data_IF_601261254355
#
_entry.id   IF_601261254355
#
_cell.length_a   1.000
_cell.length_b   1.000
_cell.length_c   1.000
_cell.angle_alpha   90.00
_cell.angle_beta   90.00
_cell.angle_gamma   90.00
#
_symmetry.space_group_name_H-M   'P 1'
#
loop_
_entity.id
_entity.type
_entity.pdbx_description
1 polymer ?
#
# COMPACT_ATOMS: atom_id res chain seq x y z
N UNK A 1 39.67 34.13 43.06
CA UNK A 1 39.53 32.37 42.24
C UNK A 1 37.77 31.74 42.32
N UNK A 2 37.19 32.35 41.10
CA UNK A 2 36.56 31.52 41.15
C UNK A 2 35.62 31.33 39.56
N UNK A 3 35.80 29.72 39.41
CA UNK A 3 35.87 29.26 38.21
C UNK A 3 34.29 28.71 37.99
N UNK A 4 33.40 28.86 37.26
CA UNK A 4 32.00 28.54 36.74
C UNK A 4 31.82 28.83 35.47
N UNK A 5 31.70 27.79 34.12
CA UNK A 5 30.98 27.67 32.69
C UNK A 5 31.94 27.94 31.76
N UNK A 6 32.15 26.60 30.97
CA UNK A 6 31.53 25.60 30.16
C UNK A 6 32.20 24.51 30.28
N UNK A 7 31.26 23.34 29.49
CA UNK A 7 30.32 23.52 28.55
C UNK A 7 29.76 22.08 28.08
N UNK A 8 29.13 21.09 28.71
CA UNK A 8 29.00 20.06 28.15
C UNK A 8 28.89 19.82 26.91
N UNK A 9 28.68 19.32 26.65
CA UNK A 9 28.71 18.44 25.07
C UNK A 9 28.88 17.12 24.35
N UNK A 10 28.45 16.11 25.11
CA UNK A 10 28.50 14.74 24.70
C UNK A 10 27.01 14.42 24.80
N UNK A 11 26.39 13.95 23.70
CA UNK A 11 24.87 13.12 23.74
C UNK A 11 25.22 12.52 22.43
N UNK A 12 25.83 11.42 22.20
CA UNK A 12 25.82 10.28 20.77
C UNK A 12 24.40 10.17 20.76
N UNK A 13 23.74 10.04 20.19
CA UNK A 13 22.39 9.45 20.19
C UNK A 13 21.86 8.53 18.73
N UNK A 14 22.54 7.03 18.85
CA UNK A 14 22.58 5.90 17.95
C UNK A 14 20.88 6.26 17.79
N UNK A 15 20.39 7.00 16.61
CA UNK A 15 19.04 7.00 16.54
C UNK A 15 18.34 5.52 15.88
N UNK A 16 17.40 5.33 16.43
CA UNK A 16 17.09 3.46 16.57
C UNK A 16 16.57 3.31 15.14
N UNK A 17 17.74 1.44 14.95
CA UNK A 17 17.22 0.76 14.26
C UNK A 17 15.71 0.44 14.58
N UNK A 18 15.03 0.00 13.70
CA UNK A 18 13.36 0.37 13.97
C UNK A 18 13.95 -1.50 13.65
N UNK A 19 13.16 -2.39 14.91
CA UNK A 19 13.20 -3.55 14.54
C UNK A 19 11.65 -4.20 15.06
N UNK A 20 10.55 -4.93 13.60
CA UNK A 20 9.32 -5.02 14.01
C UNK A 20 9.62 -6.32 15.20
N UNK A 21 8.81 -5.93 16.05
CA UNK A 21 8.05 -6.99 17.42
C UNK A 21 7.37 -7.53 16.72
N UNK A 22 7.84 -9.12 16.35
CA UNK A 22 6.75 -10.22 15.81
C UNK A 22 6.44 -10.74 16.76
N UNK A 23 4.97 -10.40 17.72
CA UNK A 23 4.64 -10.97 18.48
C UNK A 23 4.06 -12.56 18.58
N UNK A 24 4.88 -13.45 19.35
CA UNK A 24 4.50 -14.31 19.42
C UNK A 24 3.59 -15.15 19.45
N UNK A 25 2.89 -16.10 18.33
CA UNK A 25 1.53 -16.42 18.02
C UNK A 25 1.61 -17.88 19.02
N UNK A 26 0.83 -17.74 19.66
CA UNK A 26 -0.19 -18.56 20.85
C UNK A 26 -1.37 -18.72 19.99
N UNK A 27 -1.33 -20.41 19.19
CA UNK A 27 -2.57 -20.81 18.61
C UNK A 27 -3.54 -21.08 19.79
N UNK A 28 -5.25 -20.23 18.70
CA UNK A 28 -6.26 -21.42 18.88
C UNK A 28 -7.00 -21.59 17.44
N UNK A 29 -7.08 -22.89 17.68
CA UNK A 29 -8.11 -23.41 16.87
C UNK A 29 -8.91 -22.83 16.03
N UNK A 30 -8.89 -23.15 14.58
CA UNK A 30 -9.18 -22.95 13.19
C UNK A 30 -10.63 -21.59 13.25
N UNK A 31 -10.27 -20.50 13.13
CA UNK A 31 -10.43 -19.08 12.33
C UNK A 31 -11.02 -19.48 11.21
N UNK A 32 -12.35 -18.81 10.83
CA UNK A 32 -12.65 -18.88 9.35
C UNK A 32 -12.00 -17.36 8.99
N UNK A 33 -11.10 -17.34 7.70
CA UNK A 33 -10.35 -16.24 7.48
C UNK A 33 -11.73 -15.61 6.49
N UNK A 34 -12.45 -14.42 7.15
CA UNK A 34 -13.28 -13.44 6.39
C UNK A 34 -12.26 -12.31 6.23
N UNK A 35 -12.23 -12.49 4.80
CA UNK A 35 -11.17 -11.34 3.86
C UNK A 35 -12.48 -11.01 2.98
N UNK A 36 -13.02 -9.84 2.87
CA UNK A 36 -14.27 -8.93 1.99
C UNK A 36 -12.82 -8.35 0.81
N UNK A 37 -13.34 -8.53 -0.39
CA UNK A 37 -12.50 -7.70 -0.88
C UNK A 37 -13.73 -6.94 -2.26
N UNK A 38 -13.75 -5.98 -2.24
CA UNK A 38 -14.84 -5.51 -2.91
C UNK A 38 -14.05 -4.76 -3.83
N UNK A 39 -14.34 -4.90 -5.57
CA UNK A 39 -13.72 -3.89 -6.55
C UNK A 39 -14.78 -3.77 -7.19
N UNK A 40 -14.45 -1.99 -7.47
CA UNK A 40 -15.10 -1.75 -8.59
C UNK A 40 -14.04 -1.44 -9.61
N UNK A 41 -14.69 -1.32 -11.35
CA UNK A 41 -13.95 -1.18 -11.88
C UNK A 41 -14.69 -0.19 -12.81
N UNK A 42 -14.58 1.13 -13.16
CA UNK A 42 -15.09 1.83 -14.09
C UNK A 42 -15.06 1.38 -15.80
N UNK A 43 -15.20 1.45 -16.67
CA UNK A 43 -15.07 1.43 -17.84
C UNK A 43 -13.67 2.18 -18.21
N UNK A 44 -13.21 1.05 -19.25
CA UNK A 44 -11.68 1.66 -19.67
C UNK A 44 -10.37 1.56 -19.08
N UNK A 45 -10.52 0.69 -17.88
CA UNK A 45 -9.24 0.15 -17.23
C UNK A 45 -9.02 -0.85 -18.06
N UNK A 46 -7.34 -1.04 -17.92
CA UNK A 46 -6.92 -2.43 -18.51
C UNK A 46 -6.62 -3.45 -17.60
N UNK A 47 -7.56 -3.71 -16.66
CA UNK A 47 -7.19 -4.84 -16.18
C UNK A 47 -8.90 -5.31 -15.38
N UNK A 48 -8.75 -6.77 -14.98
CA UNK A 48 -9.68 -7.43 -14.93
C UNK A 48 -10.27 -6.87 -13.34
N UNK A 49 -11.54 -6.84 -12.94
CA UNK A 49 -11.84 -7.52 -11.12
C UNK A 49 -11.51 -8.20 -10.71
N UNK A 50 -11.38 -9.69 -11.42
CA UNK A 50 -10.19 -10.93 -10.78
C UNK A 50 -9.57 -10.77 -10.58
N UNK A 51 -8.11 -10.16 -11.71
CA UNK A 51 -7.19 -9.90 -11.59
C UNK A 51 -6.52 -9.28 -10.24
N UNK A 52 -7.40 -7.95 -9.55
CA UNK A 52 -7.36 -6.94 -8.58
C UNK A 52 -7.81 -7.86 -7.22
N UNK A 53 -8.98 -8.52 -7.41
CA UNK A 53 -9.11 -9.27 -6.15
C UNK A 53 -8.15 -10.34 -5.83
N UNK A 54 -7.75 -11.36 -7.01
CA UNK A 54 -6.14 -12.26 -6.60
C UNK A 54 -5.29 -11.64 -5.86
N UNK A 55 -4.65 -10.09 -6.95
CA UNK A 55 -3.73 -9.49 -6.22
C UNK A 55 -3.73 -9.11 -4.62
N UNK A 56 -5.38 -8.78 -4.56
CA UNK A 56 -5.57 -8.29 -2.88
C UNK A 56 -5.40 -9.57 -2.03
N UNK A 57 -5.97 -10.51 -2.74
CA UNK A 57 -5.88 -12.00 -1.59
C UNK A 57 -4.36 -12.43 -1.53
N UNK A 58 -3.36 -12.23 -2.64
CA UNK A 58 -2.17 -12.90 -2.73
C UNK A 58 -1.33 -12.04 -1.83
N UNK A 59 -1.18 -10.73 -1.57
CA UNK A 59 -0.60 -9.67 -0.84
C UNK A 59 -1.30 -10.22 0.61
N UNK A 60 -2.42 -10.06 0.93
CA UNK A 60 -2.93 -10.84 2.40
C UNK A 60 -2.83 -12.21 2.67
N UNK A 61 -2.45 -13.28 2.34
CA UNK A 61 -2.21 -14.36 2.04
C UNK A 61 -0.67 -14.19 2.72
N UNK A 62 0.23 -13.23 1.52
CA UNK A 62 1.41 -13.18 2.10
C UNK A 62 2.00 -12.91 3.34
N UNK A 63 1.33 -11.72 3.43
CA UNK A 63 1.45 -10.73 4.81
C UNK A 63 0.85 -12.14 5.80
N UNK A 64 0.26 -12.87 5.68
CA UNK A 64 -0.49 -13.36 7.06
C UNK A 64 -1.76 -13.23 8.09
N UNK A 65 -2.13 -12.18 6.84
CA UNK A 65 -3.55 -11.78 7.26
C UNK A 65 -4.64 -13.08 6.99
N UNK A 66 -5.47 -12.96 8.53
CA UNK A 66 -6.40 -13.88 8.42
C UNK A 66 -8.18 -12.90 8.48
N UNK A 67 -8.06 -12.10 8.62
CA UNK A 67 -9.39 -11.18 9.02
C UNK A 67 -8.78 -9.87 7.95
N UNK A 68 -9.90 -9.12 7.54
CA UNK A 68 -9.39 -8.31 6.26
C UNK A 68 -10.96 -7.58 5.77
N UNK A 69 -11.19 -6.54 5.37
CA UNK A 69 -12.21 -6.08 4.88
C UNK A 69 -11.05 -4.71 3.63
N UNK A 70 -11.35 -4.91 2.46
CA UNK A 70 -10.91 -4.08 1.89
C UNK A 70 -11.63 -3.55 0.65
N UNK A 71 -12.07 -2.25 0.01
CA UNK A 71 -12.64 -1.92 -1.19
C UNK A 71 -11.43 -1.43 -1.88
N UNK A 72 -11.09 -1.72 -3.60
CA UNK A 72 -10.86 -1.10 -4.43
C UNK A 72 -11.94 -0.68 -5.39
N UNK A 73 -11.47 0.47 -6.06
CA UNK A 73 -12.26 1.77 -6.78
C UNK A 73 -11.07 2.13 -7.68
N UNK A 74 -11.27 1.75 -8.68
CA UNK A 74 -10.90 2.63 -10.32
C UNK A 74 -11.61 3.79 -10.42
N UNK A 75 -11.24 4.57 -10.51
CA UNK A 75 -12.01 6.06 -10.58
C UNK A 75 -11.14 6.71 -12.23
N UNK A 76 -11.79 7.61 -12.60
CA UNK A 76 -11.25 8.34 -13.59
C UNK A 76 -10.68 9.34 -13.13
N UNK A 77 -10.19 10.25 -13.93
CA UNK A 77 -9.38 11.22 -13.99
C UNK A 77 -10.19 12.30 -12.82
N UNK A 78 -11.66 12.90 -13.61
CA UNK A 78 -12.48 14.01 -12.78
C UNK A 78 -12.72 13.03 -11.76
N UNK A 79 -13.30 11.93 -11.38
CA UNK A 79 -13.36 11.55 -10.29
C UNK A 79 -12.29 11.07 -8.86
N UNK A 80 -11.31 11.19 -9.47
CA UNK A 80 -10.36 11.00 -8.77
C UNK A 80 -9.42 12.29 -8.69
N UNK A 81 -9.59 13.48 -9.10
CA UNK A 81 -9.39 14.57 -8.86
C UNK A 81 -10.27 15.09 -7.73
N UNK A 82 -11.70 15.51 -7.80
CA UNK A 82 -12.47 15.51 -7.10
C UNK A 82 -12.15 15.08 -5.46
N UNK A 83 -11.96 13.45 -5.34
CA UNK A 83 -11.59 12.53 -4.30
C UNK A 83 -10.21 13.02 -3.71
N UNK A 84 -8.97 13.48 -4.32
CA UNK A 84 -7.56 14.26 -3.95
C UNK A 84 -8.29 15.62 -3.00
N UNK A 85 -9.08 16.53 -3.81
CA UNK A 85 -9.43 17.97 -3.55
C UNK A 85 -10.44 18.19 -2.11
N UNK A 86 -11.38 16.70 -2.25
CA UNK A 86 -12.21 16.53 -1.11
C UNK A 86 -10.89 16.04 0.62
N UNK A 87 -10.33 15.61 0.26
CA UNK A 87 -9.78 14.64 1.40
C UNK A 87 -7.77 15.31 1.56
N UNK A 88 -7.40 15.70 0.27
CA UNK A 88 -6.12 16.11 1.11
C UNK A 88 -5.69 17.83 0.16
N UNK A 89 -7.51 18.41 -0.24
CA UNK A 89 -6.94 19.54 -0.44
C UNK A 89 -6.33 19.97 -1.94
N UNK A 90 -6.08 19.21 -3.14
CA UNK A 90 -5.19 19.01 -4.03
C UNK A 90 -5.89 18.73 -5.10
N UNK A 91 -6.92 19.52 -5.94
CA UNK A 91 -7.75 19.06 -7.15
C UNK A 91 -7.12 18.79 -8.33
N UNK A 92 -6.29 17.82 -8.58
CA UNK A 92 -5.53 17.30 -9.37
C UNK A 92 -5.75 15.80 -9.82
N UNK A 93 -5.67 15.27 -10.68
CA UNK A 93 -5.52 13.55 -10.53
C UNK A 93 -4.33 13.24 -10.45
N UNK A 94 -4.46 12.39 -9.20
CA UNK A 94 -3.29 11.41 -8.87
C UNK A 94 -3.61 9.31 -9.04
N UNK A 95 -3.01 9.20 -8.99
CA UNK A 95 -2.73 7.54 -9.21
C UNK A 95 -3.06 6.54 -8.25
N UNK A 96 -2.89 7.58 -7.24
CA UNK A 96 -3.73 5.86 -5.96
C UNK A 96 -4.19 7.22 -4.89
N UNK A 97 -5.02 6.64 -4.00
CA UNK A 97 -5.39 7.23 -2.53
C UNK A 97 -5.67 6.26 -2.00
N UNK A 98 -4.94 5.90 -0.74
CA UNK A 98 -5.30 5.33 0.48
C UNK A 98 -5.71 5.56 1.81
N UNK A 99 -6.82 4.58 2.55
CA UNK A 99 -7.40 5.31 3.58
C UNK A 99 -7.73 3.88 4.21
N UNK A 100 -6.55 4.20 5.06
CA UNK A 100 -6.88 3.12 6.70
C UNK A 100 -8.09 3.75 7.33
N UNK A 101 -9.28 2.81 7.91
CA UNK A 101 -10.11 3.02 8.77
C UNK A 101 -10.18 1.82 9.65
N UNK A 102 -8.84 1.57 10.50
CA UNK A 102 -9.21 0.85 11.37
C UNK A 102 -7.75 1.27 11.98
N UNK A 103 -7.85 0.92 13.46
CA UNK A 103 -6.65 1.37 14.62
C UNK A 103 -6.49 0.41 14.69
N UNK A 104 -4.75 0.34 15.60
CA UNK A 104 -3.31 -0.39 15.89
C UNK A 104 -4.06 -1.49 16.18
N UNK A 105 -4.14 -2.66 16.02
CA UNK A 105 -4.54 -4.00 16.74
C UNK A 105 -5.70 -4.53 16.04
N UNK A 106 -6.74 -3.70 15.50
CA UNK A 106 -7.86 -4.08 14.64
C UNK A 106 -7.25 -4.90 13.72
N UNK A 107 -7.97 -5.50 12.92
CA UNK A 107 -8.35 -6.61 11.70
C UNK A 107 -8.33 -5.34 10.61
N UNK A 108 -7.06 -5.24 9.66
CA UNK A 108 -6.96 -3.87 8.21
C UNK A 108 -8.59 -3.77 8.06
N UNK A 109 -8.67 -2.79 7.81
CA UNK A 109 -10.30 -1.73 7.42
C UNK A 109 -9.72 -0.92 6.28
N UNK A 110 -9.90 -0.84 5.22
CA UNK A 110 -9.70 0.46 4.02
C UNK A 110 -10.10 0.54 3.11
N UNK A 111 -10.10 1.44 2.52
CA UNK A 111 -10.23 1.56 1.28
C UNK A 111 -8.84 2.20 -0.15
N UNK A 112 -8.72 2.14 -1.05
CA UNK A 112 -7.82 2.34 -2.05
C UNK A 112 -8.54 2.81 -3.79
N UNK A 113 -8.66 4.30 -3.71
CA UNK A 113 -9.18 4.17 -4.84
C UNK A 113 -8.04 4.81 -5.88
N UNK A 114 -7.71 4.07 -7.48
CA UNK A 114 -6.78 4.40 -8.12
C UNK A 114 -7.43 5.14 -9.42
N UNK A 115 -6.76 6.04 -10.00
CA UNK A 115 -6.74 6.66 -10.94
C UNK A 115 -6.51 6.02 -12.32
N UNK A 116 -7.32 5.07 -12.79
CA UNK A 116 -6.95 5.00 -14.23
C UNK A 116 -6.32 5.14 -15.31
N UNK A 117 -6.62 6.22 -15.67
CA UNK A 117 -6.00 6.90 -16.74
C UNK A 117 -5.36 7.78 -16.36
N UNK A 118 -4.79 8.10 -15.45
CA UNK A 118 -3.21 8.50 -14.78
C UNK A 118 -2.30 7.28 -14.49
N UNK A 119 -2.69 5.98 -14.27
CA UNK A 119 -1.83 4.78 -14.11
C UNK A 119 -1.66 4.56 -15.58
N UNK A 120 -2.52 4.61 -16.26
CA UNK A 120 -2.23 4.30 -17.54
C UNK A 120 -1.35 5.54 -18.35
N UNK A 121 -1.17 6.31 -18.09
CA UNK A 121 -0.23 7.40 -18.75
C UNK A 121 0.90 7.10 -17.97
N UNK A 122 1.43 6.78 -16.50
CA UNK A 122 2.31 6.46 -15.80
C UNK A 122 2.77 5.02 -16.62
N UNK A 123 2.28 4.31 -16.98
CA UNK A 123 2.61 2.92 -17.27
C UNK A 123 3.74 3.16 -18.68
N UNK A 124 2.65 3.45 -19.48
CA UNK A 124 3.28 4.45 -20.88
C UNK A 124 4.76 5.10 -20.62
N UNK A 125 5.06 5.85 -20.00
CA UNK A 125 6.08 6.73 -19.67
C UNK A 125 6.90 5.78 -19.33
N UNK A 126 6.72 5.00 -18.31
CA UNK A 126 7.86 3.61 -17.71
C UNK A 126 8.12 2.40 -18.48
N UNK A 127 7.31 2.76 -19.79
CA UNK A 127 6.98 1.10 -20.65
C UNK A 127 6.67 0.02 -20.39
N UNK A 128 5.67 -0.03 -19.17
CA UNK A 128 5.15 -1.39 -18.87
C UNK A 128 3.69 -1.14 -19.13
N UNK A 129 3.05 -2.50 -19.29
CA UNK A 129 1.63 -2.58 -19.11
C UNK A 129 1.16 -1.99 -18.41
N UNK A 130 -0.33 -1.19 -18.68
CA UNK A 130 -1.22 -0.23 -18.04
C UNK A 130 -2.18 -1.12 -17.05
N UNK A 131 -2.11 -2.99 -16.95
CA UNK A 131 -2.34 -3.45 -16.06
C UNK A 131 -1.66 -3.94 -14.74
N UNK A 132 -0.20 -3.81 -15.50
CA UNK A 132 0.81 -4.12 -14.28
C UNK A 132 1.06 -2.86 -13.56
N UNK A 133 0.55 -1.75 -14.00
CA UNK A 133 0.66 -0.69 -13.23
C UNK A 133 -0.13 -0.26 -12.35
N UNK A 134 -1.34 -0.64 -12.63
CA UNK A 134 -2.75 -0.94 -11.81
C UNK A 134 -2.81 -2.02 -10.86
N UNK A 135 -2.04 -3.13 -10.87
CA UNK A 135 -1.74 -4.10 -10.02
C UNK A 135 -0.89 -3.45 -9.02
N UNK A 136 0.35 -2.72 -9.44
CA UNK A 136 1.45 -2.07 -8.42
C UNK A 136 0.78 -1.25 -7.84
N UNK A 137 0.34 -0.28 -7.93
CA UNK A 137 -0.40 0.60 -7.59
C UNK A 137 -1.83 -0.26 -6.36
N UNK A 138 -2.55 -0.78 -6.53
CA UNK A 138 -2.98 -1.95 -5.73
C UNK A 138 -2.38 -2.51 -4.69
N UNK A 139 -1.21 -3.37 -4.94
CA UNK A 139 -0.43 -3.91 -3.95
C UNK A 139 0.08 -2.52 -3.01
N UNK A 140 0.52 -1.29 -3.89
CA UNK A 140 1.06 -0.05 -3.35
C UNK A 140 -0.22 0.04 -2.23
N UNK A 141 -1.18 0.39 -2.30
CA UNK A 141 -2.25 1.11 -1.29
C UNK A 141 -2.41 -0.01 -0.46
N UNK A 142 -2.74 -1.10 -0.51
CA UNK A 142 -3.29 -1.82 0.71
C UNK A 142 -1.54 -2.41 1.65
N UNK A 143 -0.79 -2.14 0.81
CA UNK A 143 0.38 -2.55 1.99
C UNK A 143 0.55 -0.83 2.82
N UNK A 144 -0.24 0.13 2.12
CA UNK A 144 0.01 1.44 3.18
C UNK A 144 -1.66 0.82 4.12
N UNK A 145 -2.10 0.18 4.00
CA UNK A 145 -2.93 0.33 5.12
C UNK A 145 -2.87 -1.01 5.63
N UNK A 146 -1.97 -2.04 5.30
CA UNK A 146 -1.13 -2.61 6.68
C UNK A 146 -0.12 -2.18 7.29
N UNK A 147 -0.19 -0.92 7.22
CA UNK A 147 0.96 0.05 7.86
C UNK A 147 2.85 0.24 7.62
N UNK A 148 2.61 -0.18 6.40
CA UNK A 148 3.56 -0.07 5.93
C UNK A 148 3.87 1.20 5.57
N UNK A 149 5.14 2.09 5.81
CA UNK A 149 5.40 3.34 5.46
C UNK A 149 5.96 3.52 3.68
N UNK A 150 6.15 4.62 2.92
CA UNK A 150 6.68 4.69 2.18
C UNK A 150 7.40 6.26 2.28
N UNK A 151 8.70 6.69 2.74
CA UNK A 151 9.29 7.77 2.64
C UNK A 151 9.31 8.27 0.80
N UNK A 152 9.46 9.62 1.17
CA UNK A 152 9.63 10.65 -0.24
C UNK A 152 10.50 10.35 -1.02
N UNK A 153 12.34 10.70 0.39
CA UNK A 153 13.40 10.11 0.08
C UNK A 153 13.74 8.87 0.47
N UNK A 154 14.75 8.27 -0.35
CA UNK A 154 14.93 6.95 -0.59
C UNK A 154 13.89 6.20 -1.16
N UNK A 155 13.02 6.56 -1.34
CA UNK A 155 11.68 6.01 -2.08
C UNK A 155 12.16 4.57 -2.28
N UNK A 156 12.82 4.22 -3.38
CA UNK A 156 12.89 2.88 -3.73
C UNK A 156 14.44 1.92 -3.17
N UNK A 157 14.93 2.10 -2.09
CA UNK A 157 15.77 1.98 -1.03
C UNK A 157 14.74 1.23 0.27
N UNK A 158 13.42 1.63 0.33
CA UNK A 158 12.93 1.41 1.34
C UNK A 158 12.16 -0.29 1.46
N UNK A 159 12.15 -0.34 2.58
CA UNK A 159 11.70 -2.17 2.88
C UNK A 159 10.47 -2.13 2.33
N UNK A 160 9.24 -1.25 1.94
CA UNK A 160 7.77 -1.03 1.35
C UNK A 160 7.89 -1.66 -0.06
N UNK A 161 9.10 -0.99 -0.73
CA UNK A 161 9.36 -0.85 -2.29
C UNK A 161 9.92 -2.16 -1.98
N UNK A 162 11.02 -2.66 -1.67
CA UNK A 162 11.31 -4.21 -2.06
C UNK A 162 9.94 -5.29 -1.73
N UNK A 163 9.01 -4.79 -0.39
CA UNK A 163 8.25 -6.01 -0.69
C UNK A 163 7.48 -5.86 -1.02
N UNK A 164 6.99 -4.79 -2.18
CA UNK A 164 5.88 -4.14 -2.99
C UNK A 164 6.40 -5.11 -4.57
N UNK A 165 7.92 -4.72 -4.75
CA UNK A 165 7.66 -5.63 -6.11
C UNK A 165 8.15 -6.68 -6.11
N UNK A 166 8.45 -7.55 -4.87
CA UNK A 166 8.90 -9.20 -4.79
C UNK A 166 7.33 -9.07 -5.04
N UNK A 167 6.02 -8.77 -3.91
CA UNK A 167 4.81 -9.61 -4.55
C UNK A 167 4.36 -9.16 -6.10
N UNK A 168 4.63 -7.86 -6.16
CA UNK A 168 4.14 -7.50 -7.85
C UNK A 168 4.51 -8.54 -8.60
N UNK A 169 6.04 -9.07 -8.49
CA UNK A 169 6.54 -10.36 -9.81
C UNK A 169 5.86 -11.38 -9.38
N UNK A 170 5.45 -12.16 -8.21
CA UNK A 170 4.77 -13.53 -7.62
C UNK A 170 3.33 -13.12 -8.47
N UNK A 171 2.72 -11.47 -8.30
CA UNK A 171 1.25 -12.07 -9.13
C UNK A 171 1.62 -12.03 -10.81
N UNK A 172 2.45 -11.63 -11.16
CA UNK A 172 2.54 -10.84 -12.32
C UNK A 172 3.11 -12.72 -13.13
N UNK A 173 3.67 -13.43 -12.51
CA UNK A 173 4.23 -15.06 -12.59
C UNK A 173 3.11 -15.77 -12.41
N UNK A 174 2.28 -15.49 -11.55
CA UNK A 174 0.65 -16.54 -11.62
C UNK A 174 -0.15 -16.62 -12.64
N UNK A 175 -0.07 -15.10 -12.99
CA UNK A 175 -1.37 -14.98 -13.99
C UNK A 175 -0.60 -15.03 -15.53
N UNK A 176 0.68 -15.56 -15.85
CA UNK A 176 1.31 -15.84 -17.06
C UNK A 176 1.11 -17.26 -17.19
N UNK A 177 1.27 -17.59 -15.76
CA UNK A 177 1.36 -19.54 -15.76
C UNK A 177 0.16 -19.84 -15.97
N UNK A 178 -1.03 -19.15 -16.08
CA UNK A 178 -2.68 -19.63 -16.58
C UNK A 178 -3.27 -19.38 -17.90
#
# INVERSE_FOLDING_TARGET
MRRRCDGSLEAGGAKGAWVPHVGEARGRRGRWILIRVQVQVHSGAAVSEAALDRAVRTVLSAEGVSEAEVSLTLLDDPAIAEMHGRYLGTQAPTDVLSFALHDEGEPPLGDIYIGHETASRRAAELGVAAGEELLRLAVHGLLHILGYDHPDVGRYESPMFKRQEDLVSRILAEEEAM
#
